data_IF_582336265846
#
_entry.id   IF_582336265846
#
_cell.length_a   1.000
_cell.length_b   1.000
_cell.length_c   1.000
_cell.angle_alpha   90.00
_cell.angle_beta   90.00
_cell.angle_gamma   90.00
#
_symmetry.space_group_name_H-M   'P 1'
#
loop_
_entity.id
_entity.type
_entity.pdbx_description
1 polymer ?
#
# COMPACT_ATOMS: atom_id res chain seq x y z
N UNK A 1 16.33 8.70 6.07
CA UNK A 1 15.04 7.31 5.20
C UNK A 1 14.76 6.62 4.54
N UNK A 2 15.02 5.69 5.12
CA UNK A 2 15.31 4.17 4.17
C UNK A 2 14.21 3.35 3.22
N UNK A 3 14.37 3.98 1.80
CA UNK A 3 12.89 3.92 1.19
C UNK A 3 13.26 2.05 1.40
N UNK A 4 11.24 1.53 1.04
CA UNK A 4 10.99 0.09 1.24
C UNK A 4 11.07 0.05 -0.40
N UNK A 5 11.74 -0.94 -0.88
CA UNK A 5 12.10 -2.18 -2.21
C UNK A 5 11.98 -3.38 -1.84
N UNK A 6 10.15 -3.75 -2.49
CA UNK A 6 9.82 -4.91 -2.51
C UNK A 6 10.11 -5.43 -3.78
N UNK A 7 11.34 -6.50 -3.56
CA UNK A 7 11.70 -7.27 -4.56
C UNK A 7 11.66 -8.84 -4.42
N UNK A 8 11.01 -9.31 -5.82
CA UNK A 8 11.38 -10.87 -5.62
C UNK A 8 12.33 -10.71 -7.07
N UNK A 9 13.59 -11.70 -7.01
CA UNK A 9 14.65 -11.62 -8.04
C UNK A 9 15.94 -10.88 -8.29
N UNK A 10 17.00 -11.67 -8.44
CA UNK A 10 18.60 -11.41 -8.42
C UNK A 10 18.77 -10.43 -9.70
N UNK A 11 17.85 -10.69 -10.96
CA UNK A 11 18.30 -10.13 -12.13
C UNK A 11 17.96 -8.68 -12.56
N UNK A 12 17.19 -7.92 -11.21
CA UNK A 12 16.45 -6.88 -11.36
C UNK A 12 17.16 -5.39 -10.74
N UNK A 13 18.30 -5.71 -9.91
CA UNK A 13 19.23 -5.15 -8.63
C UNK A 13 19.66 -4.27 -9.19
N UNK A 14 20.47 -4.50 -10.62
CA UNK A 14 21.48 -3.73 -11.03
C UNK A 14 20.32 -2.34 -11.86
N UNK A 15 19.04 -2.83 -12.55
CA UNK A 15 18.86 -2.23 -13.45
C UNK A 15 17.67 -1.06 -12.59
N UNK A 16 17.38 -1.96 -11.45
CA UNK A 16 16.37 -0.69 -10.29
C UNK A 16 17.51 -0.32 -9.12
N UNK A 17 18.52 -0.47 -9.23
CA UNK A 17 19.83 0.53 -9.00
C UNK A 17 19.69 2.02 -9.35
N UNK A 18 20.08 1.77 -10.88
CA UNK A 18 20.15 2.41 -11.89
C UNK A 18 18.52 3.79 -11.97
N UNK A 19 17.55 2.76 -12.15
CA UNK A 19 16.42 3.60 -12.18
C UNK A 19 15.98 4.67 -10.60
N UNK A 20 16.60 3.62 -9.29
CA UNK A 20 16.40 4.36 -7.99
C UNK A 20 17.16 5.80 -8.24
N UNK A 21 18.65 5.87 -8.46
CA UNK A 21 19.68 6.75 -8.33
C UNK A 21 19.12 8.01 -9.65
N UNK A 22 18.47 7.49 -10.92
CA UNK A 22 18.07 8.81 -11.38
C UNK A 22 16.98 9.46 -11.28
N UNK A 23 15.88 8.46 -10.45
CA UNK A 23 15.04 9.15 -9.53
C UNK A 23 15.20 9.93 -8.26
N UNK A 24 16.20 9.45 -7.50
CA UNK A 24 17.11 10.18 -6.96
C UNK A 24 17.26 11.47 -6.98
N UNK A 25 18.01 11.49 -7.97
CA UNK A 25 18.62 12.58 -8.48
C UNK A 25 17.50 13.69 -9.32
N UNK A 26 16.56 13.14 -10.44
CA UNK A 26 15.50 13.87 -10.80
C UNK A 26 14.30 14.42 -9.65
N UNK A 27 14.34 13.96 -8.39
CA UNK A 27 13.58 14.54 -7.27
C UNK A 27 13.60 15.57 -6.20
N UNK A 28 15.08 15.87 -6.62
CA UNK A 28 15.23 16.94 -6.12
C UNK A 28 15.12 16.79 -4.21
N UNK A 29 15.57 15.02 -3.88
CA UNK A 29 15.02 15.47 -2.10
C UNK A 29 14.00 14.99 -1.81
N UNK A 30 12.34 14.96 -3.01
CA UNK A 30 11.25 14.53 -2.57
C UNK A 30 11.43 13.27 -1.75
N UNK A 31 10.62 12.95 -0.99
CA UNK A 31 9.98 11.55 -1.19
C UNK A 31 9.55 10.82 -1.78
N UNK A 32 9.88 9.50 -2.12
CA UNK A 32 9.05 8.43 -3.87
C UNK A 32 8.61 7.58 -3.34
N UNK A 33 8.40 6.91 -3.57
CA UNK A 33 7.52 5.30 -3.86
C UNK A 33 7.94 4.86 -5.27
N UNK A 34 8.67 3.85 -5.00
CA UNK A 34 8.80 3.08 -6.83
C UNK A 34 7.96 1.71 -6.41
N UNK A 35 7.38 1.62 -7.26
CA UNK A 35 5.92 0.15 -7.67
C UNK A 35 6.94 -0.63 -9.08
N UNK A 36 7.32 -1.71 -8.78
CA UNK A 36 7.73 -2.69 -9.67
C UNK A 36 6.73 -3.83 -9.67
N UNK A 37 6.13 -3.90 -11.38
CA UNK A 37 5.15 -5.33 -11.46
C UNK A 37 5.79 -5.85 -12.59
N UNK A 38 5.73 -7.09 -12.85
CA UNK A 38 6.56 -8.04 -13.61
C UNK A 38 5.93 -8.10 -15.04
N UNK A 39 4.38 -7.67 -14.86
CA UNK A 39 3.39 -7.83 -16.28
C UNK A 39 2.98 -5.54 -16.10
N UNK A 40 2.63 -5.27 -17.18
CA UNK A 40 1.80 -4.19 -17.53
C UNK A 40 0.25 -4.91 -16.98
N UNK A 41 0.11 -5.70 -16.72
CA UNK A 41 -1.42 -6.33 -17.27
C UNK A 41 -1.81 -6.85 -15.06
N UNK A 42 -1.00 -5.92 -14.53
CA UNK A 42 -1.68 -5.61 -13.11
C UNK A 42 -2.86 -5.48 -12.70
N UNK A 43 -3.48 -6.33 -12.31
CA UNK A 43 -4.93 -5.84 -11.93
C UNK A 43 -5.22 -4.20 -10.94
N UNK A 44 -6.41 -3.63 -11.29
CA UNK A 44 -6.60 -2.45 -11.00
C UNK A 44 -6.62 -2.64 -9.22
N UNK A 45 -7.50 -3.54 -8.67
CA UNK A 45 -7.31 -3.83 -7.29
C UNK A 45 -5.72 -3.76 -6.68
N UNK A 46 -4.68 -4.77 -7.11
CA UNK A 46 -3.52 -4.93 -6.76
C UNK A 46 -2.56 -3.52 -6.66
N UNK A 47 -3.25 -2.73 -7.79
CA UNK A 47 -2.09 -1.59 -8.45
C UNK A 47 -2.49 -0.45 -7.38
N UNK A 48 -4.11 -0.14 -7.19
CA UNK A 48 -4.45 0.98 -6.07
C UNK A 48 -3.67 0.41 -4.64
N UNK A 49 -3.54 -0.77 -4.22
CA UNK A 49 -3.29 -1.40 -3.22
C UNK A 49 -2.04 -0.69 -2.61
N UNK A 50 -1.03 -1.45 -4.03
CA UNK A 50 0.43 -0.69 -3.96
C UNK A 50 0.59 0.79 -3.50
N UNK A 51 -0.36 1.57 -4.79
CA UNK A 51 -0.39 2.99 -4.42
C UNK A 51 -0.45 3.73 -2.94
N UNK A 52 -1.73 2.85 -2.20
CA UNK A 52 -2.05 3.36 -1.16
C UNK A 52 -0.43 2.77 -0.20
N UNK A 53 0.11 2.19 -0.03
CA UNK A 53 1.08 1.69 0.23
C UNK A 53 2.29 3.05 0.30
N UNK A 54 2.47 3.89 -0.90
CA UNK A 54 3.13 4.78 -1.30
C UNK A 54 2.71 6.13 -0.98
N UNK A 55 1.52 6.12 -0.77
CA UNK A 55 0.89 7.65 0.22
C UNK A 55 1.10 7.71 1.53
N UNK A 56 1.15 5.98 2.03
CA UNK A 56 1.39 6.10 3.39
C UNK A 56 2.75 5.92 3.79
N UNK A 57 3.68 5.63 2.83
CA UNK A 57 4.94 6.30 3.20
C UNK A 57 5.29 7.77 2.65
N UNK A 58 5.06 8.14 1.64
CA UNK A 58 5.75 9.63 0.70
C UNK A 58 4.43 10.95 1.71
N UNK A 59 3.52 10.35 1.90
CA UNK A 59 2.50 11.60 2.82
C UNK A 59 2.19 11.62 3.90
N UNK A 60 2.97 12.05 4.58
CA UNK A 60 2.53 11.92 5.97
C UNK A 60 1.08 12.61 6.67
N UNK A 61 0.53 13.39 5.97
CA UNK A 61 -1.04 13.98 6.32
C UNK A 61 -1.68 12.82 5.74
N UNK A 62 -1.40 11.97 4.74
CA UNK A 62 -2.48 10.99 4.66
C UNK A 62 -2.19 9.76 5.82
N UNK A 63 -1.12 9.47 5.56
CA UNK A 63 -0.15 8.46 6.83
C UNK A 63 -0.90 8.94 8.13
N UNK A 64 -1.30 10.39 8.94
CA UNK A 64 -1.24 10.30 10.72
C UNK A 64 -2.99 10.64 9.98
N UNK A 65 -4.11 10.05 9.34
CA UNK A 65 -5.07 10.50 9.02
C UNK A 65 -5.46 8.86 8.72
N UNK A 66 -4.96 7.93 8.12
CA UNK A 66 -4.75 6.18 7.97
C UNK A 66 -4.90 5.88 9.50
N UNK A 67 -3.53 6.33 10.48
CA UNK A 67 -3.42 5.66 11.46
C UNK A 67 -4.52 6.19 12.36
N UNK A 68 -5.47 7.20 12.31
CA UNK A 68 -6.27 7.18 13.27
C UNK A 68 -7.45 6.94 12.75
N UNK A 69 -7.79 6.42 11.49
CA UNK A 69 -8.59 5.80 10.90
C UNK A 69 -8.68 4.34 11.77
N UNK A 70 -7.67 3.53 11.12
CA UNK A 70 -7.27 2.37 11.83
C UNK A 70 -7.17 2.49 13.24
N UNK A 71 -6.52 3.30 14.41
CA UNK A 71 -6.97 3.10 15.23
C UNK A 71 -8.13 3.03 15.94
N UNK A 72 -9.16 3.91 15.40
CA UNK A 72 -10.71 4.04 15.64
C UNK A 72 -11.59 2.45 15.20
N UNK A 73 -10.93 1.68 14.77
CA UNK A 73 -11.60 0.81 14.30
C UNK A 73 -11.72 -0.36 15.75
N UNK A 74 -13.09 -0.92 15.93
CA UNK A 74 -13.26 -1.71 16.82
C UNK A 74 -12.28 -2.72 17.35
N UNK A 75 -12.17 -2.50 18.30
CA UNK A 75 -10.80 -3.69 18.53
C UNK A 75 -10.73 -5.28 18.45
N UNK A 76 -12.51 -5.73 18.54
CA UNK A 76 -12.57 -7.09 17.55
C UNK A 76 -12.24 -7.15 15.83
N UNK A 77 -12.84 -6.12 15.78
CA UNK A 77 -12.34 -6.02 13.94
C UNK A 77 -10.49 -5.68 13.64
N UNK A 78 -10.59 -5.15 14.29
CA UNK A 78 -8.90 -4.88 14.36
C UNK A 78 -8.21 -6.13 14.47
N UNK A 79 -8.08 -6.46 15.79
CA UNK A 79 -7.39 -8.34 15.98
C UNK A 79 -7.41 -9.29 14.82
N UNK A 80 -9.29 -9.35 14.24
CA UNK A 80 -9.32 -9.88 13.06
C UNK A 80 -8.52 -9.89 11.83
N UNK A 81 -8.79 -8.36 11.43
CA UNK A 81 -8.09 -7.76 10.27
C UNK A 81 -6.23 -8.47 10.59
N UNK A 82 -6.02 -7.92 11.84
CA UNK A 82 -4.51 -8.23 12.51
C UNK A 82 -4.18 -10.00 12.07
N UNK A 83 -5.15 -11.09 12.74
CA UNK A 83 -4.58 -12.17 12.64
C UNK A 83 -4.77 -12.53 10.59
N UNK A 84 -5.79 -12.04 9.89
CA UNK A 84 -5.38 -12.28 8.75
C UNK A 84 -4.37 -12.03 8.30
N UNK A 85 -3.47 -10.60 8.57
CA UNK A 85 -2.39 -10.15 8.04
C UNK A 85 -1.11 -10.64 8.07
N UNK A 86 -1.02 -11.24 9.87
CA UNK A 86 0.06 -12.08 9.95
C UNK A 86 -0.17 -13.72 9.26
N UNK A 87 -1.12 -14.29 9.33
CA UNK A 87 -1.34 -15.27 8.50
C UNK A 87 -0.74 -15.73 7.14
N UNK A 88 -1.20 -14.49 6.82
CA UNK A 88 -0.51 -14.48 5.24
C UNK A 88 1.13 -14.25 5.01
N UNK A 89 1.79 -14.26 6.02
CA UNK A 89 3.45 -13.87 6.36
C UNK A 89 3.41 -12.56 6.76
N UNK A 90 2.72 -11.54 6.85
CA UNK A 90 3.24 -10.40 7.08
C UNK A 90 3.68 -10.50 8.43
N UNK A 91 4.56 -9.25 8.91
CA UNK A 91 5.30 -9.18 9.89
C UNK A 91 4.74 -8.15 11.06
N UNK A 92 4.47 -7.84 12.40
CA UNK A 92 3.80 -6.88 13.41
C UNK A 92 3.93 -5.68 12.75
N UNK A 93 5.38 -5.18 12.08
CA UNK A 93 5.81 -4.01 11.85
C UNK A 93 5.14 -3.34 10.65
N UNK A 94 4.38 -4.26 9.63
CA UNK A 94 3.52 -3.67 9.00
C UNK A 94 1.93 -3.58 8.94
N UNK A 95 1.63 -3.99 9.81
CA UNK A 95 0.27 -4.40 10.07
C UNK A 95 -0.76 -3.28 9.43
N UNK A 96 -0.05 -2.24 10.35
CA UNK A 96 -1.17 -0.95 10.68
C UNK A 96 -1.09 -0.46 8.99
N UNK A 97 0.03 -0.54 8.47
CA UNK A 97 0.53 -0.16 7.03
C UNK A 97 -0.84 -1.18 5.90
N UNK A 98 -0.98 -2.56 6.35
CA UNK A 98 -1.74 -3.42 5.57
C UNK A 98 -2.74 -3.04 5.95
N UNK A 99 -3.61 -3.10 7.04
CA UNK A 99 -4.70 -3.02 7.22
C UNK A 99 -5.41 -1.88 6.84
N UNK A 100 -4.33 -0.47 6.48
CA UNK A 100 -5.23 1.02 5.99
C UNK A 100 -5.09 0.79 4.07
N UNK A 101 -4.10 -0.48 3.48
CA UNK A 101 -4.50 -0.51 2.21
C UNK A 101 -5.77 -1.23 2.17
N UNK A 102 -5.29 -2.72 2.34
CA UNK A 102 -6.27 -3.60 2.29
C UNK A 102 -8.02 -2.54 2.87
N UNK A 103 -8.57 -1.95 3.73
CA UNK A 103 -9.65 -0.85 4.20
C UNK A 103 -10.09 -0.24 3.09
N UNK A 104 -8.80 0.28 2.50
CA UNK A 104 -9.14 1.47 1.22
C UNK A 104 -9.30 0.73 0.31
N UNK A 105 -8.70 0.00 0.21
CA UNK A 105 -8.47 -0.58 -1.96
C UNK A 105 -9.33 -1.50 -2.28
N UNK A 106 -9.87 -2.37 -1.53
CA UNK A 106 -10.23 -3.39 -1.60
C UNK A 106 -9.90 -4.70 -0.51
N UNK A 107 -10.72 -5.81 0.00
CA UNK A 107 -9.94 -6.64 0.77
C UNK A 107 -9.43 -8.03 0.19
N UNK A 108 -9.99 -7.67 -1.48
CA UNK A 108 -9.23 -9.11 -2.21
C UNK A 108 -9.96 -10.44 -1.33
N UNK A 109 -8.61 -11.39 -1.52
CA UNK A 109 -9.24 -12.67 -1.22
C UNK A 109 -9.51 -12.77 0.31
N UNK A 110 -9.14 -11.88 1.08
CA UNK A 110 -9.11 -11.86 2.37
C UNK A 110 -10.09 -11.99 3.05
N UNK A 111 -11.39 -11.14 2.36
CA UNK A 111 -12.64 -11.61 2.98
C UNK A 111 -13.12 -12.74 2.74
N UNK A 112 -12.51 -13.78 1.64
CA UNK A 112 -13.23 -15.24 1.44
C UNK A 112 -12.66 -16.41 2.95
N UNK A 113 -11.03 -16.08 2.45
CA UNK A 113 -10.04 -16.92 3.07
C UNK A 113 -10.27 -16.74 4.74
N UNK A 114 -10.58 -15.27 5.16
CA UNK A 114 -10.42 -15.15 6.69
C UNK A 114 -12.11 -15.02 7.49
N UNK A 115 -13.25 -14.54 6.34
CA UNK A 115 -14.41 -14.53 6.69
C UNK A 115 -14.93 -13.65 7.08
N UNK A 116 -14.14 -12.22 6.98
CA UNK A 116 -14.21 -10.88 7.43
C UNK A 116 -15.68 -10.33 7.63
N UNK A 117 -16.12 -10.09 8.85
CA UNK A 117 -17.71 -9.81 8.65
C UNK A 117 -18.11 -8.30 7.47
N UNK A 118 -19.40 -8.56 6.90
CA UNK A 118 -20.02 -7.37 6.39
C UNK A 118 -19.88 -6.53 6.83
N UNK A 119 -19.65 -6.35 7.99
CA UNK A 119 -19.98 -5.02 9.09
C UNK A 119 -18.77 -3.91 8.64
N UNK A 120 -17.96 -4.41 8.11
CA UNK A 120 -16.42 -3.43 8.06
C UNK A 120 -16.87 -2.83 6.80
N UNK A 121 -17.66 -2.75 6.21
CA UNK A 121 -17.71 -1.84 4.98
C UNK A 121 -18.22 -0.58 5.31
N UNK A 122 -18.59 -0.47 6.81
CA UNK A 122 -18.93 1.02 7.12
C UNK A 122 -17.77 1.73 7.86
N UNK A 123 -16.51 0.77 7.53
CA UNK A 123 -14.91 1.70 7.96
C UNK A 123 -14.30 1.68 6.94
N UNK A 124 -14.52 0.53 6.35
CA UNK A 124 -13.93 1.05 4.66
C UNK A 124 -14.10 1.82 4.08
N UNK A 125 -15.40 2.80 4.16
CA UNK A 125 -16.26 3.65 3.45
C UNK A 125 -15.21 4.95 3.42
N UNK A 126 -14.58 5.28 5.30
CA UNK A 126 -13.61 6.58 5.61
C UNK A 126 -12.22 6.39 5.34
N UNK A 127 -12.02 4.60 4.68
CA UNK A 127 -10.31 5.12 4.69
C UNK A 127 -10.72 4.83 2.91
N UNK A 128 -11.77 4.48 2.52
CA UNK A 128 -11.65 4.43 0.84
C UNK A 128 -12.16 5.83 0.11
N UNK A 129 -12.55 6.78 0.93
CA UNK A 129 -12.69 8.18 0.70
C UNK A 129 -11.50 9.31 1.06
N UNK A 130 -11.17 8.70 1.85
CA UNK A 130 -9.76 9.32 1.86
C UNK A 130 -8.11 9.28 1.30
N UNK A 131 -8.40 7.89 0.49
CA UNK A 131 -8.11 6.91 -0.30
C UNK A 131 -8.04 7.50 -1.81
N UNK A 132 -9.05 7.85 -2.01
CA UNK A 132 -9.76 8.31 -3.41
C UNK A 132 -9.68 9.95 -3.43
N UNK A 133 -9.37 10.74 -1.96
CA UNK A 133 -9.22 12.50 -2.22
C UNK A 133 -7.73 12.38 -2.80
N UNK A 134 -6.86 11.60 -2.42
CA UNK A 134 -5.59 11.58 -1.93
C UNK A 134 -4.86 10.99 -3.38
N UNK A 135 -5.35 9.65 -4.00
CA UNK A 135 -4.94 9.46 -5.13
C UNK A 135 -5.17 10.10 -6.33
N UNK A 136 -6.10 11.21 -6.66
CA UNK A 136 -6.25 12.24 -7.62
C UNK A 136 -5.21 12.93 -8.38
N UNK A 137 -4.58 13.63 -7.22
CA UNK A 137 -3.13 14.70 -8.00
C UNK A 137 -2.59 13.92 -7.94
N UNK A 138 -2.08 12.51 -7.83
CA UNK A 138 -0.84 11.45 -7.67
C UNK A 138 -0.43 11.64 -9.65
N UNK A 139 0.63 12.15 -9.73
CA UNK A 139 1.32 11.66 -11.23
C UNK A 139 1.95 10.87 -11.42
N UNK A 140 1.85 9.63 -12.09
CA UNK A 140 2.44 8.60 -12.50
C UNK A 140 3.13 8.59 -13.58
N UNK A 141 4.34 8.12 -13.22
CA UNK A 141 6.06 8.45 -14.13
C UNK A 141 6.18 6.42 -14.79
N UNK A 142 5.55 6.05 -15.73
CA UNK A 142 5.26 4.99 -15.70
C UNK A 142 6.38 4.45 -16.62
N UNK A 143 7.93 3.89 -16.41
CA UNK A 143 9.01 3.83 -17.16
C UNK A 143 8.75 1.97 -17.64
N UNK A 144 8.16 1.54 -19.24
CA UNK A 144 8.63 0.27 -19.56
C UNK A 144 10.25 -0.12 -19.38
N UNK A 145 10.61 -1.21 -18.39
CA UNK A 145 11.64 -1.75 -18.98
C UNK A 145 11.79 -2.91 -20.31
N UNK A 146 12.32 -2.81 -20.79
CA UNK A 146 12.93 -3.58 -22.35
C UNK A 146 13.64 -4.35 -21.64
#
# INVERSE_FOLDING_TARGET
IKPKIIMSYKFYIIIMKNIFDTTLENNNGRDFYLLGAESIEIDDETFRHEISHGLYTTNKTYKTKMDRLTKNLPERIYKQLKAAIIEMGYTDGVVDDEIQAYMSTGLGDMSKIYGISKWIKVYQNALSEHFRVNVKPIKLDIKLLK
#
